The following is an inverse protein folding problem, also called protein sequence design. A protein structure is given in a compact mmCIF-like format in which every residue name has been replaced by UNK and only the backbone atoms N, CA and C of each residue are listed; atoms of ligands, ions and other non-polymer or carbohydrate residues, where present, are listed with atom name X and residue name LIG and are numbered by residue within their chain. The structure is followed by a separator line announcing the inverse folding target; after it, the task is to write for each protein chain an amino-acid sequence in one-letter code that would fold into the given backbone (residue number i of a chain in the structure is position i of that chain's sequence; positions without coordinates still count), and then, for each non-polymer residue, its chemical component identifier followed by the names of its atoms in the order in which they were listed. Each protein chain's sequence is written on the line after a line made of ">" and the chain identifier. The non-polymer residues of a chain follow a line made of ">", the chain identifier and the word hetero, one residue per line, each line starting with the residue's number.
data_IF_003999448199
#
_entry.id   IF_003999448199
#
_cell.length_a   1.000
_cell.length_b   1.000
_cell.length_c   1.000
_cell.angle_alpha   90.00
_cell.angle_beta   90.00
_cell.angle_gamma   90.00
#
_symmetry.space_group_name_H-M   'P 1'
#
loop_
_entity.id
_entity.type
_entity.pdbx_description
1 polymer ?
#
# COMPACT_ATOMS: atom_id res chain seq x y z
N UNK A 1 11.29 -0.54 -6.97
CA UNK A 1 10.46 -1.21 -7.15
C UNK A 1 9.00 -0.21 -6.22
N UNK A 2 9.42 -0.21 -4.41
CA UNK A 2 8.46 1.04 -4.77
C UNK A 2 8.13 2.39 -4.62
N UNK A 3 9.38 2.97 -5.32
CA UNK A 3 8.87 4.11 -6.26
C UNK A 3 8.28 4.20 -7.39
N UNK A 4 8.46 3.13 -8.52
CA UNK A 4 7.72 2.88 -9.06
C UNK A 4 6.64 2.59 -9.17
N UNK A 5 6.17 2.01 -7.67
CA UNK A 5 4.56 1.72 -7.52
C UNK A 5 4.15 3.16 -7.15
N UNK A 6 4.44 4.21 -6.34
CA UNK A 6 4.34 5.41 -6.24
C UNK A 6 4.05 6.44 -7.55
N UNK A 7 4.84 6.23 -8.20
CA UNK A 7 5.23 6.87 -9.83
C UNK A 7 4.00 6.41 -10.84
N UNK A 8 3.49 4.83 -10.61
CA UNK A 8 2.42 4.56 -11.09
C UNK A 8 0.73 5.18 -10.92
N UNK A 9 0.89 5.07 -8.76
CA UNK A 9 -0.13 5.48 -8.67
C UNK A 9 -0.32 6.94 -8.89
N UNK A 10 0.78 7.85 -8.52
CA UNK A 10 0.37 9.18 -9.15
C UNK A 10 -0.23 9.52 -10.79
N UNK A 11 0.60 8.13 -11.87
CA UNK A 11 0.08 8.93 -12.69
C UNK A 11 -1.47 8.54 -13.38
N UNK A 12 -1.87 7.47 -12.34
CA UNK A 12 -3.07 6.83 -12.86
C UNK A 12 -4.19 7.15 -11.58
N UNK A 13 -4.17 7.99 -10.77
CA UNK A 13 -4.69 8.95 -9.77
C UNK A 13 -6.40 8.91 -10.05
N UNK A 14 -6.29 9.55 -11.24
CA UNK A 14 -7.82 9.93 -11.75
C UNK A 14 -8.68 8.13 -11.98
N UNK A 15 -7.69 7.38 -12.77
CA UNK A 15 -8.48 6.26 -13.01
C UNK A 15 -8.74 5.22 -11.57
N UNK A 16 -7.66 5.66 -10.74
CA UNK A 16 -7.93 4.85 -9.44
C UNK A 16 -9.28 5.29 -8.76
N UNK A 17 -9.25 6.56 -8.39
CA UNK A 17 -10.59 7.68 -7.80
C UNK A 17 -11.98 7.31 -8.59
N UNK A 18 -11.84 6.89 -10.01
CA UNK A 18 -13.47 6.37 -10.03
C UNK A 18 -13.45 4.81 -9.75
N UNK A 19 -12.80 3.91 -9.47
CA UNK A 19 -12.48 2.62 -9.36
C UNK A 19 -13.30 2.68 -7.50
N UNK A 20 -12.87 3.30 -6.76
CA UNK A 20 -13.08 4.05 -5.20
C UNK A 20 -14.65 4.74 -5.36
N UNK A 21 -15.07 5.40 -6.03
CA UNK A 21 -16.26 5.67 -6.08
C UNK A 21 -17.68 5.17 -6.67
N UNK A 22 -16.92 4.08 -7.41
CA UNK A 22 -18.08 2.54 -7.36
C UNK A 22 -18.15 1.83 -6.56
N UNK A 23 -16.67 1.16 -6.11
CA UNK A 23 -16.61 0.63 -4.38
C UNK A 23 -17.17 1.60 -3.29
N UNK A 24 -17.39 2.86 -3.27
CA UNK A 24 -17.81 3.67 -2.34
C UNK A 24 -19.86 3.47 -2.42
N UNK A 25 -20.05 3.56 -3.80
CA UNK A 25 -21.46 3.24 -3.97
C UNK A 25 -21.73 2.11 -3.57
N UNK A 26 -21.37 1.00 -4.36
CA UNK A 26 -21.01 -0.16 -3.72
C UNK A 26 -21.51 -1.10 -2.86
N UNK A 27 -21.00 -0.30 -1.39
CA UNK A 27 -21.57 -1.20 -0.07
C UNK A 27 -22.39 -1.22 0.10
N UNK A 28 -23.57 -0.62 -0.39
CA UNK A 28 -24.94 -1.08 -0.15
C UNK A 28 -25.39 -2.84 -0.37
N UNK A 29 -24.17 -3.60 -1.22
CA UNK A 29 -24.29 -4.99 -1.75
C UNK A 29 -23.58 -5.59 -1.05
N UNK A 30 -24.43 -6.53 -0.24
CA UNK A 30 -23.28 -7.99 0.43
C UNK A 30 -22.62 -8.16 -0.59
N UNK A 31 -23.33 -8.72 -2.27
CA UNK A 31 -22.23 -9.85 -2.93
C UNK A 31 -21.15 -8.64 -2.86
N UNK A 32 -21.29 -7.49 -3.05
CA UNK A 32 -19.68 -6.70 -3.69
C UNK A 32 -19.19 -6.69 -2.71
N UNK A 33 -19.64 -6.15 -1.13
CA UNK A 33 -18.65 -6.52 0.24
C UNK A 33 -18.10 -7.75 -0.23
N UNK A 34 -18.36 -9.16 -0.17
CA UNK A 34 -17.78 -10.27 -0.02
C UNK A 34 -16.52 -10.58 -1.34
N UNK A 35 -17.00 -9.87 -2.04
CA UNK A 35 -16.09 -10.13 -3.67
C UNK A 35 -14.60 -9.04 -3.76
N UNK A 36 -15.20 -8.09 -2.35
CA UNK A 36 -13.85 -7.03 -2.09
C UNK A 36 -13.35 -7.85 -0.99
N UNK A 37 -13.50 -7.98 0.25
CA UNK A 37 -13.25 -8.81 1.10
C UNK A 37 -12.24 -10.09 0.17
N UNK A 38 -12.64 -11.29 -0.29
CA UNK A 38 -11.95 -11.78 -1.42
C UNK A 38 -10.71 -11.60 -1.69
N UNK A 39 -10.84 -10.13 -2.60
CA UNK A 39 -9.92 -9.02 -3.29
C UNK A 39 -9.15 -9.12 -2.74
N UNK A 40 -9.13 -8.10 -1.71
CA UNK A 40 -8.50 -7.78 -0.28
C UNK A 40 -7.33 -8.64 0.57
N UNK A 41 -7.89 -10.41 0.66
CA UNK A 41 -7.32 -11.08 0.82
C UNK A 41 -5.84 -11.60 -0.14
N UNK A 42 -6.72 -11.83 -1.14
CA UNK A 42 -5.73 -12.07 -2.31
C UNK A 42 -4.81 -11.16 -2.64
N UNK A 43 -4.41 -9.81 -2.41
CA UNK A 43 -3.48 -8.94 -2.43
C UNK A 43 -2.94 -9.37 -1.26
N UNK A 44 -3.07 -9.01 -0.43
CA UNK A 44 -2.59 -9.37 1.34
C UNK A 44 -1.84 -10.59 0.87
N UNK A 45 -2.19 -11.65 0.47
CA UNK A 45 -1.56 -12.88 -0.10
C UNK A 45 -0.05 -12.86 -1.15
N UNK A 46 -0.85 -12.04 -2.39
CA UNK A 46 0.25 -11.33 -3.06
C UNK A 46 1.33 -10.68 -2.52
N UNK A 47 1.28 -9.65 -1.65
CA UNK A 47 2.15 -8.96 -0.84
C UNK A 47 3.07 -9.81 -0.08
N UNK A 48 2.36 -10.79 0.66
CA UNK A 48 2.99 -11.76 1.74
C UNK A 48 4.30 -12.64 0.91
N UNK A 49 3.70 -12.85 -0.41
CA UNK A 49 4.28 -13.99 -1.67
C UNK A 49 5.51 -13.06 -2.18
N UNK A 50 5.30 -11.65 -2.60
CA UNK A 50 6.09 -10.98 -2.71
C UNK A 50 7.13 -10.37 -1.52
N UNK A 51 6.98 -10.05 -0.44
CA UNK A 51 8.34 -10.14 0.75
C UNK A 51 8.93 -11.67 1.10
N UNK A 52 8.13 -12.63 1.15
CA UNK A 52 9.19 -13.69 1.03
C UNK A 52 10.26 -13.98 -0.22
N UNK A 53 9.16 -13.32 -1.36
CA UNK A 53 10.31 -13.81 -2.66
C UNK A 53 11.66 -12.48 -2.56
N UNK A 54 11.17 -10.99 -2.24
CA UNK A 54 12.08 -10.59 -2.04
C UNK A 54 13.15 -9.93 -1.22
N UNK A 55 12.31 -10.85 0.34
CA UNK A 55 13.46 -11.12 1.20
C UNK A 55 14.49 -12.57 1.33
N UNK A 56 13.94 -13.33 1.02
CA UNK A 56 14.60 -14.71 0.97
C UNK A 56 14.62 -14.88 2.48
N UNK A 57 15.94 -15.42 2.80
CA UNK A 57 16.21 -15.71 4.28
C UNK A 57 16.00 -14.76 5.31
N UNK A 58 16.23 -13.21 4.76
CA UNK A 58 15.56 -12.29 5.74
C UNK A 58 14.71 -12.42 6.18
N UNK A 59 13.44 -12.88 5.72
CA UNK A 59 12.09 -13.00 5.74
C UNK A 59 12.02 -13.28 7.42
N UNK A 60 12.08 -14.14 8.12
CA UNK A 60 12.51 -15.00 9.39
C UNK A 60 12.72 -13.57 10.70
N UNK A 61 14.06 -12.87 9.81
CA UNK A 61 14.21 -11.78 10.97
C UNK A 61 13.90 -10.35 11.00
N UNK A 62 12.39 -10.83 10.02
CA UNK A 62 11.70 -9.08 10.44
C UNK A 62 11.05 -9.06 11.94
N UNK A 63 11.40 -7.62 12.34
CA UNK A 63 10.69 -7.79 13.85
C UNK A 63 9.21 -8.12 13.95
N UNK A 64 8.53 -8.11 12.99
CA UNK A 64 7.05 -8.88 12.55
C UNK A 64 6.57 -9.83 12.18
N UNK A 65 5.89 -10.45 11.67
CA UNK A 65 5.44 -11.85 10.78
C UNK A 65 4.70 -11.15 9.56
N UNK A 66 5.87 -11.38 8.93
CA UNK A 66 5.38 -11.02 7.29
C UNK A 66 3.57 -10.90 6.85
N UNK A 67 2.84 -11.24 7.15
CA UNK A 67 1.50 -10.85 7.18
C UNK A 67 1.29 -10.20 7.83
N UNK A 68 1.62 -9.76 9.04
CA UNK A 68 1.12 -8.36 9.45
C UNK A 68 2.01 -7.16 8.85
N UNK A 69 3.30 -7.21 7.75
CA UNK A 69 4.00 -6.49 7.55
C UNK A 69 3.18 -6.35 6.07
N UNK A 70 2.64 -7.11 5.57
CA UNK A 70 1.44 -7.32 4.33
C UNK A 70 0.18 -6.53 4.46
N UNK A 71 -0.55 -6.62 5.79
CA UNK A 71 -1.36 -5.74 6.33
C UNK A 71 -1.01 -4.21 6.34
N UNK A 72 0.41 -4.05 7.08
CA UNK A 72 0.39 -2.66 7.11
C UNK A 72 0.66 -1.97 5.65
N UNK A 73 1.57 -2.61 5.13
CA UNK A 73 1.68 -1.79 3.46
C UNK A 73 0.74 -1.99 2.96
N UNK A 74 -0.45 -2.58 3.06
CA UNK A 74 -1.77 -2.23 2.41
C UNK A 74 -2.53 -0.95 2.93
N UNK A 75 -2.42 -1.21 4.21
CA UNK A 75 -3.47 -0.06 4.79
C UNK A 75 -2.57 1.16 4.27
N UNK A 76 -1.02 0.94 4.64
CA UNK A 76 -0.25 2.56 3.99
C UNK A 76 -0.78 2.76 2.70
N UNK A 77 -0.52 2.06 1.76
CA UNK A 77 -0.72 2.75 0.65
C UNK A 77 -2.21 3.14 0.12
N UNK A 78 -3.38 2.43 0.91
CA UNK A 78 -4.31 2.90 0.91
C UNK A 78 -4.61 4.58 1.33
N UNK A 79 -3.91 4.61 2.50
CA UNK A 79 -3.61 5.86 2.79
C UNK A 79 -2.93 7.11 2.25
N UNK A 80 -1.77 6.73 1.92
CA UNK A 80 -1.06 7.69 0.81
C UNK A 80 -2.25 8.02 -0.77
N UNK A 81 -3.21 6.58 -1.25
CA UNK A 81 -3.47 7.01 -2.48
C UNK A 81 -4.71 8.15 -2.58
N UNK A 82 -5.34 7.68 -0.90
CA UNK A 82 -6.94 8.84 -0.32
C UNK A 82 -5.75 10.22 -0.19
N UNK A 83 -5.03 10.37 0.59
CA UNK A 83 -4.29 11.24 0.55
C UNK A 83 -4.00 12.18 -0.89
N UNK A 84 -3.52 11.24 -1.83
CA UNK A 84 -2.99 11.96 -3.20
C UNK A 84 -4.19 12.41 -3.80
N UNK A 85 -5.43 11.62 -3.67
CA UNK A 85 -6.60 12.16 -4.22
C UNK A 85 -7.13 13.30 -3.91
N UNK A 86 -7.10 13.55 -2.46
CA UNK A 86 -7.46 15.02 -2.28
C UNK A 86 -6.15 16.10 -2.06
N UNK A 87 -5.12 15.77 -2.77
CA UNK A 87 -4.12 16.39 -2.90
C UNK A 87 -4.19 17.39 -4.25
N UNK A 88 -4.72 18.79 -4.06
CA UNK A 88 -5.34 19.40 -5.26
C UNK A 88 -4.16 20.32 -6.18
N UNK A 89 -3.18 20.09 -5.40
CA UNK A 89 -2.40 21.31 -5.74
C UNK A 89 -0.89 20.80 -5.54
N UNK A 90 0.13 20.85 -6.54
CA UNK A 90 1.54 20.53 -6.57
C UNK A 90 2.00 20.31 -5.36
N UNK A 91 2.01 21.48 -3.86
CA UNK A 91 2.53 21.58 -2.53
C UNK A 91 2.19 20.45 -1.85
N UNK A 92 1.03 20.33 -1.98
CA UNK A 92 -0.29 19.48 -1.36
C UNK A 92 0.64 17.66 -1.69
N UNK A 93 0.88 17.28 -3.26
CA UNK A 93 1.34 16.10 -3.24
C UNK A 93 2.59 16.11 -3.34
N UNK A 94 3.60 17.30 -3.11
CA UNK A 94 4.93 17.53 -2.28
C UNK A 94 4.63 16.61 -1.60
N UNK A 95 4.18 17.22 -0.33
CA UNK A 95 3.90 16.47 0.77
C UNK A 95 3.52 14.95 1.26
N UNK A 96 2.78 14.23 -0.12
CA UNK A 96 2.60 13.03 0.19
C UNK A 96 3.76 12.61 -0.30
N UNK A 97 4.06 12.82 -1.18
CA UNK A 97 5.57 12.12 -1.58
C UNK A 97 6.42 12.18 -0.32
N UNK A 98 6.55 13.15 0.41
CA UNK A 98 7.87 13.30 1.75
C UNK A 98 7.10 12.38 2.56
N UNK A 99 5.67 11.64 2.41
CA UNK A 99 4.77 11.10 3.52
C UNK A 99 5.81 9.72 2.99
N UNK A 100 5.73 9.48 2.31
CA UNK A 100 6.06 8.06 1.38
C UNK A 100 7.70 7.82 1.36
N UNK A 101 8.07 8.82 1.58
CA UNK A 101 9.64 8.86 1.52
C UNK A 101 9.81 8.47 3.19
N UNK A 102 9.23 8.84 3.45
CA UNK A 102 9.32 9.31 5.64
C UNK A 102 9.24 7.55 5.77
N UNK A 103 7.89 7.00 5.13
CA UNK A 103 7.70 5.83 5.46
C UNK A 103 8.71 4.31 5.15
N UNK A 104 9.44 5.20 3.89
CA UNK A 104 10.15 3.84 3.13
C UNK A 104 11.77 4.18 4.01
N UNK A 105 11.43 5.17 4.42
CA UNK A 105 13.02 5.40 5.52
C UNK A 105 12.92 4.99 6.34
N UNK A 106 11.51 4.59 7.24
CA UNK A 106 11.03 3.96 8.53
C UNK A 106 11.29 2.60 8.48
N UNK A 107 10.61 1.58 6.95
CA UNK A 107 10.30 0.15 6.53
C UNK A 107 11.91 0.14 6.11
N UNK A 108 13.30 0.64 6.19
CA UNK A 108 14.07 0.39 5.56
C UNK A 108 14.99 -0.34 6.29
N UNK A 109 15.07 0.16 8.12
CA UNK A 109 15.89 -0.36 9.30
C UNK A 109 14.80 -2.09 9.24
N UNK A 110 13.58 -1.83 9.33
CA UNK A 110 13.04 -3.45 9.47
C UNK A 110 13.06 -4.49 8.64
N UNK A 111 13.48 -4.19 7.15
CA UNK A 111 13.45 -4.87 5.71
C UNK A 111 14.60 -5.19 6.06
N UNK A 112 15.57 -4.67 6.02
CA UNK A 112 17.19 -4.92 6.12
C UNK A 112 17.86 -5.44 7.14
N UNK A 113 17.04 -5.39 8.43
CA UNK A 113 17.36 -6.01 9.63
C UNK A 113 18.76 -5.27 10.25
N UNK A 114 18.71 -4.07 9.87
CA UNK A 114 19.60 -3.16 10.36
C UNK A 114 19.26 -2.26 11.89
N UNK A 115 19.31 -3.33 12.70
CA UNK A 115 19.45 -2.25 14.16
C UNK A 115 20.40 -1.59 14.42
N UNK A 116 20.38 -0.49 14.38
CA UNK A 116 21.44 0.11 15.61
C UNK A 116 21.96 -0.13 16.56
#
# INVERSE_FOLDING_TARGET
>A
ALEQTMDFVEENLEHILVVLSFHNAAHHSETVITHMERFTQEILSLINEALHNVLGPLVDHLAIPPERLARLLWTLFNGLIVDLAFATNQDARARVRETFDDVRALLTPVILGETN
#
